data_IF_555607467565
#
_entry.id   IF_555607467565
#
_cell.length_a   1.000
_cell.length_b   1.000
_cell.length_c   1.000
_cell.angle_alpha   90.00
_cell.angle_beta   90.00
_cell.angle_gamma   90.00
#
_symmetry.space_group_name_H-M   'P 1'
#
loop_
_entity.id
_entity.type
_entity.pdbx_description
1 polymer ?
#
# COMPACT_ATOMS: atom_id res chain seq x y z
N UNK A 1 10.26 4.19 19.51
CA UNK A 1 11.71 4.13 20.23
C UNK A 1 12.57 4.32 19.37
N UNK A 2 14.13 5.12 20.18
CA UNK A 2 15.41 4.44 19.22
C UNK A 2 15.77 3.84 18.72
N UNK A 3 16.37 3.30 17.04
CA UNK A 3 16.79 2.47 16.96
C UNK A 3 18.18 2.70 16.25
N UNK A 4 19.34 1.77 16.10
CA UNK A 4 20.26 1.87 15.71
C UNK A 4 20.88 0.91 14.53
N UNK A 5 21.66 1.53 13.41
CA UNK A 5 21.56 1.39 12.41
C UNK A 5 22.79 1.56 11.63
N UNK A 6 23.23 0.84 10.17
CA UNK A 6 24.34 1.38 9.26
C UNK A 6 23.75 1.81 8.02
N UNK A 7 24.59 2.89 7.20
CA UNK A 7 24.31 3.33 5.84
C UNK A 7 24.31 2.05 4.79
N UNK A 8 23.96 1.39 4.23
CA UNK A 8 23.89 0.39 3.12
C UNK A 8 24.03 0.91 2.19
N UNK A 9 23.15 1.98 1.85
CA UNK A 9 23.50 2.55 0.11
C UNK A 9 23.18 4.00 0.38
N UNK A 10 23.84 4.71 -0.45
CA UNK A 10 23.58 6.25 -0.35
C UNK A 10 22.97 6.74 -2.22
N UNK A 11 23.02 7.28 -2.20
CA UNK A 11 22.36 7.95 -3.62
C UNK A 11 22.49 9.26 -3.70
N UNK A 12 23.97 10.06 -3.80
CA UNK A 12 24.36 11.18 -3.70
C UNK A 12 23.88 12.36 -4.21
N UNK A 13 23.19 12.34 -6.05
CA UNK A 13 23.26 12.92 -6.96
C UNK A 13 21.40 13.29 -6.31
N UNK A 14 20.67 11.92 -5.54
CA UNK A 14 19.49 12.33 -5.18
C UNK A 14 18.62 12.70 -3.98
N UNK A 15 19.55 12.69 -3.05
CA UNK A 15 19.86 12.91 -1.78
C UNK A 15 19.43 12.19 -0.51
N UNK A 16 19.10 10.64 -1.35
CA UNK A 16 18.50 9.30 -0.53
C UNK A 16 19.26 8.23 -0.02
N UNK A 17 18.60 7.17 0.50
CA UNK A 17 19.76 6.24 0.92
C UNK A 17 18.95 5.12 2.02
N UNK A 18 19.43 4.34 1.83
CA UNK A 18 18.91 3.20 2.99
C UNK A 18 19.77 2.87 4.28
N UNK A 19 19.22 2.43 5.27
CA UNK A 19 19.71 2.19 6.43
C UNK A 19 19.52 0.89 6.79
N UNK A 20 20.79 -0.13 7.11
CA UNK A 20 20.16 -1.68 7.66
C UNK A 20 20.15 -1.71 9.27
N UNK A 21 19.37 -2.11 9.59
CA UNK A 21 19.14 -2.24 11.30
C UNK A 21 19.49 -4.15 11.18
N UNK A 22 19.98 -4.19 12.09
CA UNK A 22 20.28 -5.54 13.32
C UNK A 22 19.45 -6.15 13.46
N UNK A 23 19.04 -6.95 12.34
CA UNK A 23 17.66 -7.57 13.07
C UNK A 23 16.16 -7.82 12.23
N UNK A 24 16.47 -6.93 11.25
CA UNK A 24 15.55 -6.54 10.22
C UNK A 24 16.14 -6.90 8.81
N UNK A 25 14.87 -7.36 7.96
CA UNK A 25 15.34 -8.13 6.80
C UNK A 25 15.04 -6.75 6.19
N UNK A 26 14.12 -5.55 6.27
CA UNK A 26 13.85 -4.84 5.33
C UNK A 26 14.75 -3.67 5.54
N UNK A 27 15.59 -2.78 4.36
CA UNK A 27 16.11 -1.37 4.71
C UNK A 27 15.35 -0.51 5.18
N UNK A 28 15.93 0.67 5.95
CA UNK A 28 14.78 1.61 6.46
C UNK A 28 15.55 3.59 5.30
N UNK A 29 14.51 3.56 4.55
CA UNK A 29 14.52 4.33 3.92
C UNK A 29 15.03 5.64 4.49
N UNK A 30 15.89 6.86 4.22
CA UNK A 30 16.25 7.95 4.47
C UNK A 30 16.47 8.92 3.28
N UNK A 31 16.34 10.50 3.66
CA UNK A 31 16.81 11.72 3.03
C UNK A 31 17.64 12.48 3.86
N UNK A 32 18.77 12.88 2.66
CA UNK A 32 19.83 13.70 3.85
C UNK A 32 19.39 14.81 4.14
N UNK A 33 18.35 15.67 3.96
CA UNK A 33 17.51 16.46 5.27
C UNK A 33 17.46 16.47 6.50
N UNK A 34 17.37 14.93 6.84
CA UNK A 34 16.83 14.75 8.04
C UNK A 34 17.93 14.52 8.60
N UNK A 35 19.29 14.58 8.18
CA UNK A 35 20.47 14.70 8.91
C UNK A 35 20.56 16.22 9.46
N UNK A 36 21.54 16.20 10.55
CA UNK A 36 21.65 17.41 11.57
C UNK A 36 22.88 18.49 10.33
N UNK A 37 23.73 18.00 9.94
CA UNK A 37 24.62 18.39 9.64
C UNK A 37 24.27 18.17 8.03
N UNK A 38 24.29 18.79 7.29
CA UNK A 38 23.82 19.40 5.60
C UNK A 38 25.39 19.22 4.71
N UNK A 39 26.49 19.58 5.33
CA UNK A 39 27.56 19.62 4.79
C UNK A 39 28.51 18.92 4.95
N UNK A 40 27.77 17.51 5.40
CA UNK A 40 28.60 15.89 5.29
C UNK A 40 27.87 15.25 4.53
N UNK A 41 28.02 14.70 3.54
CA UNK A 41 27.38 13.74 3.20
C UNK A 41 27.69 12.39 3.93
N UNK A 42 26.54 11.62 4.10
CA UNK A 42 26.63 10.32 4.79
C UNK A 42 27.52 9.56 3.65
N UNK A 43 27.61 8.45 4.51
CA UNK A 43 28.72 8.07 4.21
C UNK A 43 28.31 6.22 4.07
N UNK A 44 28.59 5.45 3.16
CA UNK A 44 28.27 3.91 3.53
C UNK A 44 29.08 3.36 4.47
N UNK A 45 28.32 2.37 5.46
CA UNK A 45 28.77 1.58 6.49
C UNK A 45 29.08 2.63 7.56
N UNK A 46 28.33 4.16 7.63
CA UNK A 46 28.23 4.75 8.89
C UNK A 46 26.93 4.65 10.23
N UNK A 47 27.47 4.20 11.31
CA UNK A 47 26.70 4.48 12.28
C UNK A 47 25.81 5.53 12.47
N UNK A 48 24.88 5.25 12.79
CA UNK A 48 23.20 6.36 12.69
C UNK A 48 22.32 5.83 13.93
N UNK A 49 21.96 6.17 14.66
CA UNK A 49 21.05 6.28 15.97
C UNK A 49 19.99 7.34 15.34
N UNK A 50 18.18 6.62 15.07
CA UNK A 50 17.36 7.19 14.23
C UNK A 50 15.70 6.99 14.92
N UNK A 51 14.91 7.48 14.58
CA UNK A 51 13.26 6.90 15.05
C UNK A 51 12.85 6.80 13.80
N UNK A 52 11.88 5.26 13.64
CA UNK A 52 11.22 4.81 12.51
C UNK A 52 10.14 6.01 12.91
N UNK A 53 9.47 6.56 11.48
CA UNK A 53 8.21 7.63 11.28
C UNK A 53 7.91 7.11 10.29
N UNK A 54 6.29 6.72 10.14
CA UNK A 54 5.56 6.52 9.05
C UNK A 54 5.22 7.89 8.45
N UNK A 55 5.27 7.75 7.25
CA UNK A 55 4.84 8.94 6.23
C UNK A 55 4.32 8.51 5.27
N UNK A 56 3.06 8.91 4.87
CA UNK A 56 1.70 8.73 3.94
C UNK A 56 2.57 7.36 3.36
N UNK A 57 2.24 6.19 4.48
CA UNK A 57 2.33 4.86 4.09
C UNK A 57 3.24 4.26 4.19
N UNK A 58 4.50 4.91 4.15
CA UNK A 58 6.05 4.52 3.89
C UNK A 58 7.07 4.81 5.42
N UNK A 59 7.53 3.71 5.56
CA UNK A 59 8.71 4.11 6.64
C UNK A 59 9.76 4.58 6.51
N UNK A 60 9.89 5.65 6.98
CA UNK A 60 11.82 6.29 7.31
C UNK A 60 12.39 6.75 7.99
N UNK A 61 13.21 6.73 8.22
CA UNK A 61 14.66 7.23 9.26
C UNK A 61 14.00 8.68 9.61
N UNK A 62 13.69 9.21 10.69
CA UNK A 62 13.78 11.00 10.81
C UNK A 62 14.59 10.79 12.60
N UNK A 63 14.95 12.26 12.86
CA UNK A 63 16.25 12.33 14.12
C UNK A 63 17.10 11.74 14.40
N UNK A 64 17.76 11.73 12.73
CA UNK A 64 19.18 10.96 12.60
C UNK A 64 20.38 12.01 13.79
N UNK A 65 20.71 10.94 14.20
CA UNK A 65 22.32 11.57 14.72
C UNK A 65 23.44 10.17 14.61
N UNK A 66 24.20 11.05 14.08
CA UNK A 66 25.74 10.24 13.24
C UNK A 66 26.43 9.46 14.78
N UNK A 67 27.05 8.47 14.89
CA UNK A 67 27.97 7.62 15.79
C UNK A 67 29.01 7.80 15.09
N UNK A 68 29.46 7.79 14.43
CA UNK A 68 30.86 8.20 14.47
C UNK A 68 31.56 8.75 13.49
N UNK A 69 30.69 10.17 13.65
CA UNK A 69 31.40 11.41 13.23
C UNK A 69 31.53 11.90 14.80
N UNK A 70 32.45 11.64 15.66
CA UNK A 70 32.60 12.45 17.10
C UNK A 70 33.06 14.31 16.16
N UNK A 71 32.03 14.32 16.48
CA UNK A 71 31.91 15.90 16.25
C UNK A 71 33.25 16.56 16.62
N UNK A 72 34.64 16.54 15.90
CA UNK A 72 35.59 17.46 16.21
C UNK A 72 34.83 18.99 14.89
N UNK A 73 33.96 19.33 15.67
CA UNK A 73 33.67 20.81 14.71
C UNK A 73 34.61 21.55 16.51
N UNK A 74 35.63 21.89 15.75
CA UNK A 74 36.59 22.70 16.47
C UNK A 74 35.97 24.15 16.45
N UNK A 75 35.26 23.94 17.29
CA UNK A 75 34.65 25.38 17.62
C UNK A 75 36.17 26.41 18.18
N UNK A 76 36.39 27.30 17.08
CA UNK A 76 36.90 28.61 17.42
C UNK A 76 36.53 29.43 18.48
N UNK A 77 36.55 28.98 20.13
CA UNK A 77 36.78 29.85 21.02
C UNK A 77 37.81 30.39 21.92
N UNK A 78 38.06 31.41 21.57
CA UNK A 78 39.27 31.95 22.33
C UNK A 78 39.11 31.47 24.13
N UNK A 79 40.25 31.65 24.52
CA UNK A 79 40.70 31.81 26.33
C UNK A 79 38.91 32.42 27.00
N UNK A 80 38.41 32.16 27.54
CA UNK A 80 38.49 32.37 29.27
C UNK A 80 37.68 31.94 30.23
N UNK A 81 37.92 31.01 30.95
CA UNK A 81 37.71 30.89 32.44
C UNK A 81 36.35 30.57 32.80
N UNK A 82 35.87 29.34 32.73
CA UNK A 82 35.12 28.95 34.38
C UNK A 82 34.58 29.38 34.93
N UNK A 83 33.28 28.98 35.34
CA UNK A 83 32.28 28.67 36.30
C UNK A 83 31.24 27.78 35.89
N UNK A 84 30.49 26.75 36.89
CA UNK A 84 29.54 26.16 36.82
C UNK A 84 28.44 27.29 37.85
N UNK A 85 26.86 26.76 37.83
CA UNK A 85 26.32 25.85 37.72
C UNK A 85 24.89 26.04 37.03
N UNK A 86 24.09 24.72 36.85
CA UNK A 86 22.75 24.30 36.49
C UNK A 86 21.34 24.72 35.40
N UNK A 87 21.00 24.00 34.76
CA UNK A 87 19.66 23.92 34.40
C UNK A 87 19.13 25.19 33.83
N UNK A 88 18.60 25.05 32.75
CA UNK A 88 17.87 26.11 31.92
C UNK A 88 17.66 25.50 30.30
N UNK A 89 16.45 24.96 30.11
CA UNK A 89 15.46 25.20 28.72
C UNK A 89 16.67 25.34 27.77
N UNK A 90 16.18 24.65 26.21
CA UNK A 90 15.94 24.32 25.22
C UNK A 90 16.12 25.67 24.48
N UNK A 91 16.92 25.57 23.42
CA UNK A 91 17.03 26.97 22.62
C UNK A 91 16.18 27.60 21.99
N UNK A 92 15.60 28.67 22.35
CA UNK A 92 14.81 29.51 21.86
C UNK A 92 15.11 30.26 20.12
N UNK A 93 14.42 30.10 19.37
CA UNK A 93 14.62 30.05 18.13
C UNK A 93 14.85 31.68 17.77
N UNK A 94 15.89 32.32 17.68
CA UNK A 94 16.03 33.32 16.73
C UNK A 94 15.45 33.47 16.39
N UNK A 95 14.44 34.45 15.55
CA UNK A 95 14.11 35.16 14.67
C UNK A 95 14.64 35.88 14.19
N UNK A 96 15.07 35.93 13.31
CA UNK A 96 16.01 36.73 12.28
C UNK A 96 15.04 38.01 11.73
N UNK A 97 15.29 39.56 12.46
CA UNK A 97 14.68 40.70 12.07
C UNK A 97 14.88 40.51 10.38
N UNK A 98 13.44 40.59 9.50
CA UNK A 98 13.10 40.58 7.83
C UNK A 98 13.65 42.06 7.43
N UNK A 99 14.68 41.93 7.05
CA UNK A 99 15.32 43.70 5.65
C UNK A 99 13.41 43.25 4.92
N UNK A 100 13.29 44.46 4.94
CA UNK A 100 12.29 44.69 4.03
C UNK A 100 12.32 44.18 2.55
N UNK A 101 13.45 44.36 1.82
CA UNK A 101 14.08 43.42 0.98
C UNK A 101 13.76 42.30 0.49
N UNK A 102 13.32 41.28 1.48
CA UNK A 102 13.30 40.10 1.90
C UNK A 102 11.68 39.73 1.53
N UNK A 103 10.90 40.37 1.83
CA UNK A 103 9.83 40.81 1.30
C UNK A 103 9.32 40.72 -0.35
N UNK A 104 9.81 41.29 -1.12
CA UNK A 104 9.61 41.49 -2.38
C UNK A 104 9.94 40.00 -3.00
N UNK A 105 11.29 39.61 -2.82
CA UNK A 105 11.58 38.32 -3.48
C UNK A 105 10.87 37.48 -2.78
N UNK A 106 10.32 37.15 -1.87
CA UNK A 106 9.42 36.32 -1.48
C UNK A 106 8.37 36.57 -1.73
N UNK A 107 7.21 37.10 -2.56
CA UNK A 107 6.53 37.33 -3.38
C UNK A 107 6.13 37.39 -4.59
N UNK A 108 7.42 37.94 -5.08
CA UNK A 108 7.85 37.46 -6.70
C UNK A 108 7.82 35.81 -6.74
N UNK A 109 8.57 34.96 -6.18
CA UNK A 109 8.75 33.43 -5.90
C UNK A 109 7.19 33.03 -6.08
N UNK A 110 6.42 33.22 -4.64
CA UNK A 110 5.22 32.78 -5.14
C UNK A 110 3.90 33.50 -6.44
N UNK A 111 4.02 34.55 -6.54
CA UNK A 111 3.48 34.75 -8.05
C UNK A 111 3.94 33.53 -8.97
N UNK A 112 5.21 33.49 -9.25
CA UNK A 112 5.78 32.29 -10.08
C UNK A 112 5.26 30.96 -9.96
N UNK A 113 5.05 30.57 -8.43
CA UNK A 113 4.53 29.67 -8.37
C UNK A 113 3.35 29.64 -8.54
N UNK A 114 2.31 30.16 -8.59
CA UNK A 114 1.21 30.27 -8.21
C UNK A 114 0.23 30.04 -10.38
N UNK A 115 1.30 30.81 -10.85
CA UNK A 115 0.82 31.10 -12.11
C UNK A 115 1.40 29.59 -12.65
N UNK A 116 2.47 29.11 -12.63
CA UNK A 116 2.80 27.19 -12.89
C UNK A 116 1.79 26.41 -12.51
N UNK A 117 1.11 26.87 -11.36
CA UNK A 117 0.42 25.59 -10.60
C UNK A 117 -1.06 25.99 -11.32
N UNK A 118 -1.49 27.38 -11.73
CA UNK A 118 -2.47 27.75 -12.54
C UNK A 118 -2.07 27.09 -14.38
N UNK A 119 -1.34 27.02 -14.97
CA UNK A 119 -1.06 26.61 -16.30
C UNK A 119 -0.99 25.00 -15.84
N UNK A 120 -0.05 24.51 -14.97
CA UNK A 120 -0.72 23.16 -14.98
C UNK A 120 -1.90 22.57 -14.38
N UNK A 121 -2.55 23.20 -13.72
CA UNK A 121 -3.94 23.22 -13.61
C UNK A 121 -5.03 23.04 -14.56
N UNK A 122 -4.66 23.96 -15.77
CA UNK A 122 -5.15 24.21 -16.61
C UNK A 122 -5.26 23.00 -17.48
N UNK A 123 -3.92 22.11 -17.91
CA UNK A 123 -3.33 21.32 -18.77
C UNK A 123 -3.80 19.85 -18.14
N UNK A 124 -4.19 20.32 -16.69
CA UNK A 124 -4.89 18.91 -15.77
C UNK A 124 -6.18 18.58 -15.67
N UNK A 125 -6.84 19.63 -16.50
CA UNK A 125 -8.40 19.97 -16.79
C UNK A 125 -8.71 19.26 -17.67
N UNK A 126 -7.58 19.23 -19.11
CA UNK A 126 -8.03 19.02 -20.06
C UNK A 126 -7.68 17.38 -19.96
N UNK A 127 -6.63 16.84 -19.83
CA UNK A 127 -6.51 15.81 -19.13
C UNK A 127 -7.44 15.11 -18.73
N UNK A 128 -8.05 15.59 -17.40
CA UNK A 128 -9.66 14.96 -16.92
C UNK A 128 -10.97 15.09 -17.93
N UNK A 129 -10.92 15.86 -18.73
CA UNK A 129 -12.00 15.87 -19.57
C UNK A 129 -11.99 15.21 -20.94
N UNK A 130 -11.05 14.59 -21.56
CA UNK A 130 -10.62 13.28 -22.82
C UNK A 130 -10.58 11.99 -21.78
N UNK A 131 -10.21 12.21 -20.79
CA UNK A 131 -10.54 10.98 -19.96
C UNK A 131 -11.77 10.58 -19.92
N UNK A 132 -12.81 11.76 -19.77
CA UNK A 132 -14.21 11.23 -19.61
C UNK A 132 -14.78 11.27 -20.97
N UNK A 133 -14.31 12.14 -22.04
CA UNK A 133 -15.31 11.50 -22.99
C UNK A 133 -14.86 10.38 -23.73
N UNK A 134 -13.77 9.84 -23.49
CA UNK A 134 -13.23 8.11 -23.85
C UNK A 134 -13.57 7.06 -23.11
N UNK A 135 -14.02 7.40 -21.88
CA UNK A 135 -15.06 6.50 -21.11
C UNK A 135 -16.07 6.65 -21.75
N UNK A 136 -17.09 7.89 -22.11
CA UNK A 136 -17.93 7.60 -22.69
C UNK A 136 -18.18 6.50 -23.71
N UNK A 137 -17.71 6.92 -24.67
CA UNK A 137 -17.10 6.53 -26.33
C UNK A 137 -17.09 4.82 -25.95
N UNK A 138 -16.25 4.54 -25.02
CA UNK A 138 -15.90 2.98 -24.95
C UNK A 138 -17.60 2.56 -23.95
N UNK A 139 -18.35 2.87 -23.13
CA UNK A 139 -19.12 2.73 -22.97
C UNK A 139 -20.29 2.54 -24.07
N UNK A 140 -20.29 3.43 -25.02
CA UNK A 140 -21.30 3.49 -25.92
C UNK A 140 -21.21 1.91 -27.24
N UNK A 141 -19.78 2.31 -27.33
CA UNK A 141 -19.38 1.02 -28.09
C UNK A 141 -19.71 -0.32 -27.23
N UNK A 142 -19.58 -0.48 -26.29
CA UNK A 142 -19.85 -1.90 -25.53
C UNK A 142 -21.47 -2.28 -25.35
N UNK A 143 -21.92 -0.98 -25.00
CA UNK A 143 -23.65 -1.10 -25.99
C UNK A 143 -23.41 -1.10 -26.96
N UNK A 144 -23.44 -1.06 -28.21
CA UNK A 144 -23.62 -0.94 -29.91
C UNK A 144 -23.57 -2.92 -29.72
N UNK A 145 -22.12 -3.29 -29.23
CA UNK A 145 -21.71 -4.88 -29.67
C UNK A 145 -22.58 -5.52 -28.47
N UNK A 146 -23.17 -5.22 -27.40
CA UNK A 146 -24.07 -6.41 -26.81
C UNK A 146 -25.21 -6.29 -27.51
N UNK A 147 -25.90 -4.76 -27.91
CA UNK A 147 -26.61 -4.76 -29.00
C UNK A 147 -27.11 -5.97 -30.42
N UNK A 148 -25.73 -5.44 -30.94
CA UNK A 148 -25.31 -6.53 -32.27
C UNK A 148 -25.84 -7.85 -31.87
N UNK A 149 -24.75 -8.48 -30.75
CA UNK A 149 -24.80 -9.73 -30.24
C UNK A 149 -26.45 -10.39 -29.45
N UNK A 150 -27.21 -9.32 -29.31
CA UNK A 150 -29.03 -9.18 -28.63
C UNK A 150 -29.36 -9.87 -29.99
N UNK A 151 -29.44 -9.00 -30.97
CA UNK A 151 -29.71 -8.79 -32.52
C UNK A 151 -29.66 -9.99 -33.13
N UNK A 152 -28.29 -10.56 -33.29
CA UNK A 152 -27.62 -11.81 -34.21
C UNK A 152 -28.30 -13.17 -33.42
N UNK A 153 -29.21 -13.29 -31.76
CA UNK A 153 -29.35 -14.01 -31.36
C UNK A 153 -30.52 -14.12 -31.41
N UNK A 154 -31.30 -13.29 -32.27
CA UNK A 154 -32.76 -13.25 -32.36
C UNK A 154 -33.72 -13.23 -31.18
N UNK A 155 -35.14 -12.78 -30.86
CA UNK A 155 -36.15 -13.22 -29.84
C UNK A 155 -36.03 -14.57 -29.13
N UNK A 156 -35.54 -14.35 -28.02
CA UNK A 156 -34.96 -15.25 -27.01
C UNK A 156 -36.44 -15.36 -26.35
N UNK A 157 -37.40 -16.69 -27.34
CA UNK A 157 -38.71 -16.16 -26.43
C UNK A 157 -38.19 -16.17 -24.94
N UNK A 158 -38.73 -15.24 -23.76
CA UNK A 158 -38.97 -15.88 -22.35
C UNK A 158 -39.74 -16.85 -22.45
N UNK A 159 -39.23 -17.73 -22.62
CA UNK A 159 -40.06 -18.58 -21.70
C UNK A 159 -39.63 -18.83 -20.52
N UNK A 160 -40.23 -18.17 -19.42
CA UNK A 160 -40.20 -18.60 -18.32
C UNK A 160 -40.15 -20.23 -18.07
N UNK A 161 -39.72 -20.38 -16.47
CA UNK A 161 -39.42 -21.81 -16.77
C UNK A 161 -40.79 -22.93 -17.02
N UNK A 162 -40.16 -23.81 -17.96
CA UNK A 162 -41.54 -25.13 -18.56
C UNK A 162 -42.07 -24.97 -17.33
N UNK A 163 -43.51 -25.73 -17.82
CA UNK A 163 -44.71 -26.53 -16.77
C UNK A 163 -43.84 -27.28 -15.83
N UNK A 164 -42.67 -28.23 -15.99
CA UNK A 164 -41.60 -29.31 -15.34
C UNK A 164 -40.98 -28.43 -14.57
N UNK A 165 -40.61 -27.15 -15.05
CA UNK A 165 -39.33 -25.84 -13.84
C UNK A 165 -40.38 -25.12 -12.92
N UNK A 166 -42.19 -25.13 -13.21
CA UNK A 166 -42.88 -24.30 -12.23
C UNK A 166 -43.05 -25.58 -11.14
N UNK A 167 -43.24 -26.92 -11.73
CA UNK A 167 -43.68 -28.06 -10.87
C UNK A 167 -42.58 -28.24 -9.65
N UNK A 168 -41.62 -28.22 -9.82
CA UNK A 168 -40.17 -28.33 -9.50
C UNK A 168 -39.70 -27.44 -8.39
N UNK A 169 -40.51 -25.95 -8.78
CA UNK A 169 -40.22 -24.74 -8.02
C UNK A 169 -41.88 -25.21 -6.78
N UNK A 170 -42.67 -25.57 -7.07
CA UNK A 170 -44.12 -25.75 -6.03
C UNK A 170 -43.74 -26.61 -4.94
N UNK A 171 -42.74 -27.83 -5.36
CA UNK A 171 -42.49 -28.77 -4.35
C UNK A 171 -41.70 -28.46 -3.43
N UNK A 172 -40.83 -27.10 -3.66
CA UNK A 172 -39.35 -26.68 -3.14
C UNK A 172 -39.88 -25.22 -2.17
N UNK A 173 -41.36 -24.87 -2.44
CA UNK A 173 -41.50 -23.58 -2.39
C UNK A 173 -41.50 -23.05 -0.85
N UNK A 174 -42.05 -23.75 0.00
CA UNK A 174 -42.20 -24.03 1.69
C UNK A 174 -40.84 -23.90 2.88
N UNK A 175 -39.63 -24.69 1.84
CA UNK A 175 -38.41 -24.51 2.72
C UNK A 175 -37.69 -23.34 2.13
N UNK A 176 -37.82 -22.09 1.69
CA UNK A 176 -36.91 -21.33 0.90
C UNK A 176 -37.49 -19.87 1.15
N UNK A 177 -38.23 -19.72 1.98
CA UNK A 177 -39.09 -18.48 2.58
C UNK A 177 -38.30 -18.05 3.92
N UNK A 178 -37.40 -19.01 4.55
CA UNK A 178 -36.78 -18.68 6.08
C UNK A 178 -35.23 -18.27 5.93
N UNK A 179 -35.07 -18.35 4.42
CA UNK A 179 -33.66 -18.30 4.67
C UNK A 179 -32.93 -17.23 3.49
N UNK A 180 -33.55 -16.06 3.47
CA UNK A 180 -33.37 -15.27 2.75
C UNK A 180 -32.99 -14.20 3.50
N UNK A 181 -31.87 -13.79 4.13
CA UNK A 181 -31.16 -12.69 4.34
C UNK A 181 -29.80 -13.58 3.58
N UNK A 182 -29.24 -12.62 2.99
CA UNK A 182 -27.40 -12.70 2.52
C UNK A 182 -27.38 -13.12 1.20
N UNK A 183 -27.48 -12.29 0.02
CA UNK A 183 -27.09 -12.46 -1.46
C UNK A 183 -25.99 -12.66 -0.91
N UNK A 184 -25.78 -14.17 -2.05
CA UNK A 184 -24.38 -13.89 -3.02
C UNK A 184 -24.13 -14.80 -4.25
N UNK A 185 -24.03 -14.30 -5.09
CA UNK A 185 -24.43 -14.66 -6.94
C UNK A 185 -23.18 -15.40 -6.95
N UNK A 186 -23.24 -16.95 -7.37
CA UNK A 186 -22.34 -17.47 -8.06
C UNK A 186 -22.47 -17.78 -9.51
N UNK A 187 -21.97 -16.57 -10.02
CA UNK A 187 -21.81 -17.43 -11.30
C UNK A 187 -20.93 -18.30 -11.99
N UNK A 188 -21.37 -19.48 -12.81
CA UNK A 188 -19.97 -20.87 -13.25
C UNK A 188 -19.31 -19.64 -14.58
N UNK A 189 -18.19 -20.40 -14.94
CA UNK A 189 -17.60 -21.84 -15.62
C UNK A 189 -16.08 -21.74 -15.47
N UNK A 190 -15.68 -23.11 -15.03
CA UNK A 190 -14.75 -23.62 -16.01
C UNK A 190 -14.20 -24.98 -15.49
N UNK A 191 -14.90 -25.73 -16.00
CA UNK A 191 -13.90 -26.99 -16.51
C UNK A 191 -12.92 -27.53 -15.62
N UNK A 192 -13.56 -28.61 -14.74
CA UNK A 192 -12.33 -30.15 -14.64
C UNK A 192 -13.27 -31.04 -13.67
N UNK A 193 -13.17 -32.47 -14.19
CA UNK A 193 -13.76 -33.18 -13.70
C UNK A 193 -13.12 -33.72 -12.49
N UNK A 194 -13.44 -33.89 -11.46
CA UNK A 194 -12.88 -35.09 -10.28
C UNK A 194 -13.62 -34.88 -8.47
N UNK A 195 -14.73 -34.26 -8.64
CA UNK A 195 -14.99 -34.46 -6.94
C UNK A 195 -15.42 -35.92 -6.46
N UNK A 196 -15.30 -37.00 -6.93
CA UNK A 196 -15.51 -38.23 -6.39
C UNK A 196 -14.17 -39.03 -5.43
N UNK A 197 -13.16 -38.42 -5.87
CA UNK A 197 -11.71 -39.11 -5.23
C UNK A 197 -10.93 -38.75 -3.78
N UNK A 198 -11.71 -37.71 -3.20
CA UNK A 198 -10.84 -37.31 -1.92
C UNK A 198 -12.12 -37.48 -0.73
N UNK A 199 -11.31 -37.97 0.22
CA UNK A 199 -11.88 -38.98 1.81
C UNK A 199 -10.72 -38.38 2.16
N UNK A 200 -11.38 -38.07 4.00
CA UNK A 200 -10.86 -37.88 5.15
C UNK A 200 -10.11 -39.35 5.20
N UNK A 201 -8.55 -38.69 5.07
CA UNK A 201 -7.76 -39.69 5.60
C UNK A 201 -6.78 -39.43 6.97
N UNK A 202 -7.20 -38.38 8.21
CA UNK A 202 -6.46 -37.94 9.12
C UNK A 202 -5.57 -36.88 8.44
N UNK A 203 -5.51 -36.40 7.76
CA UNK A 203 -4.26 -35.32 7.24
C UNK A 203 -4.33 -33.96 7.93
N UNK A 204 -3.60 -32.74 8.56
CA UNK A 204 -4.18 -31.92 8.77
C UNK A 204 -3.41 -30.64 8.35
N UNK A 205 -2.35 -30.49 7.80
CA UNK A 205 -1.43 -29.72 6.97
C UNK A 205 -1.08 -30.07 5.57
N UNK A 206 -0.92 -28.79 5.05
CA UNK A 206 -0.74 -28.12 3.56
C UNK A 206 -0.17 -29.28 2.83
N UNK A 207 1.33 -29.18 3.57
CA UNK A 207 2.87 -29.70 3.03
C UNK A 207 2.27 -31.83 2.70
N UNK A 208 0.48 -31.84 2.87
CA UNK A 208 0.38 -33.68 3.33
C UNK A 208 -0.45 -33.51 2.27
N UNK A 209 -1.10 -32.11 0.70
CA UNK A 209 -1.94 -31.82 -0.05
C UNK A 209 -1.27 -32.09 -1.08
N UNK A 210 -1.45 -32.45 -2.36
CA UNK A 210 -1.47 -33.01 -3.61
C UNK A 210 -2.20 -31.74 -4.82
N UNK A 211 -2.87 -31.13 -4.32
CA UNK A 211 -3.81 -30.06 -4.58
C UNK A 211 -4.84 -28.74 -4.35
N UNK A 212 -4.63 -27.84 -4.71
CA UNK A 212 -5.27 -27.07 -3.74
C UNK A 212 -7.47 -27.40 -4.00
N UNK A 213 -7.58 -27.82 -4.94
CA UNK A 213 -8.69 -28.72 -4.72
C UNK A 213 -8.85 -29.65 -3.53
N UNK A 214 -8.05 -30.20 -3.26
CA UNK A 214 -8.11 -31.79 -2.14
C UNK A 214 -7.76 -30.57 -0.78
N UNK A 215 -7.19 -29.87 -1.03
CA UNK A 215 -6.61 -28.65 0.60
C UNK A 215 -8.29 -27.83 1.07
N UNK A 216 -8.89 -28.06 -0.23
CA UNK A 216 -10.62 -27.37 -0.10
C UNK A 216 -11.41 -28.04 -0.03
N UNK A 217 -11.48 -29.36 -0.34
CA UNK A 217 -12.26 -30.48 0.25
C UNK A 217 -12.17 -30.53 1.88
N UNK A 218 -10.48 -30.94 2.37
CA UNK A 218 -10.07 -31.00 3.76
C UNK A 218 -11.19 -29.86 4.51
N UNK A 219 -10.47 -28.53 4.19
CA UNK A 219 -10.99 -28.08 5.10
C UNK A 219 -12.51 -27.82 5.61
N UNK A 220 -13.76 -28.31 4.30
CA UNK A 220 -14.99 -28.47 4.16
C UNK A 220 -15.76 -29.40 4.40
N UNK A 221 -14.65 -30.26 4.60
CA UNK A 221 -15.69 -31.98 5.13
C UNK A 221 -15.11 -32.72 5.65
N UNK A 222 -13.75 -32.24 6.53
CA UNK A 222 -12.94 -33.25 7.21
C UNK A 222 -12.89 -32.69 8.77
N UNK A 223 -12.78 -33.27 9.85
CA UNK A 223 -12.22 -33.05 11.38
C UNK A 223 -10.85 -32.25 11.25
N UNK A 224 -10.95 -31.45 12.59
CA UNK A 224 -9.09 -30.99 12.67
C UNK A 224 -8.40 -30.90 11.99
N UNK A 225 -8.86 -30.02 10.62
CA UNK A 225 -7.89 -29.50 9.12
C UNK A 225 -6.92 -27.99 10.10
N UNK A 226 -5.67 -28.07 9.75
CA UNK A 226 -4.89 -26.74 10.27
C UNK A 226 -4.09 -26.62 8.86
N UNK A 227 -4.79 -25.93 7.85
CA UNK A 227 -4.13 -25.64 6.64
C UNK A 227 -5.02 -24.16 6.06
N UNK A 228 -5.98 -23.42 7.06
CA UNK A 228 -6.22 -22.73 7.38
C UNK A 228 -6.23 -21.50 8.62
N UNK A 229 -4.72 -20.94 8.17
CA UNK A 229 -4.21 -20.28 9.58
C UNK A 229 -5.16 -19.24 9.78
N UNK A 230 -5.38 -18.23 9.05
CA UNK A 230 -6.07 -17.42 8.92
C UNK A 230 -7.90 -16.87 9.20
N UNK A 231 -7.75 -18.14 8.53
CA UNK A 231 -9.96 -18.57 8.86
C UNK A 231 -10.65 -17.88 7.54
N UNK A 232 -10.09 -17.61 6.87
CA UNK A 232 -10.85 -17.12 5.90
C UNK A 232 -11.63 -17.99 4.39
N UNK A 233 -11.12 -19.40 4.82
CA UNK A 233 -11.61 -20.01 3.67
C UNK A 233 -10.68 -20.72 2.44
N UNK A 234 -9.68 -20.24 2.61
CA UNK A 234 -8.46 -20.72 1.56
C UNK A 234 -7.50 -21.27 2.06
N UNK A 235 -7.18 -22.46 2.23
CA UNK A 235 -6.19 -23.70 2.28
C UNK A 235 -4.88 -23.11 1.55
N UNK A 236 -4.13 -23.14 2.54
CA UNK A 236 -2.39 -23.70 1.88
C UNK A 236 -2.08 -22.33 1.43
N UNK A 237 -2.37 -20.94 1.40
CA UNK A 237 -2.28 -19.88 0.57
C UNK A 237 -0.33 -19.59 0.01
N UNK A 238 0.56 -20.38 1.02
CA UNK A 238 1.64 -20.08 0.88
C UNK A 238 2.47 -21.08 -0.18
N UNK A 239 1.46 -22.21 -0.42
CA UNK A 239 2.09 -23.48 -1.29
C UNK A 239 1.52 -23.69 -2.60
N UNK A 240 0.34 -23.11 -2.94
CA UNK A 240 -0.34 -23.62 -4.28
C UNK A 240 -0.72 -21.93 -4.47
#
# INVERSE_FOLDING_TARGET
>A
MFQEGKIKTFHEERGFGFIQIEGQSKDLFFHVADFPNKNIPPRIGEKLKFLIVEDNGKFKADHIARLDIKSKVAVEQNDDQYEDPEIHTSPHYEKAKSSTTSKIITLSGLFVILTLAGLVYNQYQSYQIQKQQKLEELILEQQRIVAEQRAAQGDLPIQGLSEQGRKNLENHGTDLRSQVNSVNLKTSEMTSPSVSQFKCDGREHCSQMSSYEEALFFIRNCANTKMDGDGDGIPCESQF
#
